data_IF_931968927160
#
_entry.id   IF_931968927160
#
_cell.length_a   1.000
_cell.length_b   1.000
_cell.length_c   1.000
_cell.angle_alpha   90.00
_cell.angle_beta   90.00
_cell.angle_gamma   90.00
#
_symmetry.space_group_name_H-M   'P 1'
#
loop_
_entity.id
_entity.type
_entity.pdbx_description
1 polymer ?
#
# COMPACT_ATOMS: atom_id res chain seq x y z
N UNK A 1 3.95 9.79 -3.43
CA UNK A 1 3.52 9.09 -4.81
C UNK A 1 3.13 10.34 -5.41
N UNK A 2 3.21 10.17 -6.88
CA UNK A 2 2.71 10.98 -8.00
C UNK A 2 1.91 10.48 -8.95
N UNK A 3 0.35 10.54 -8.90
CA UNK A 3 -0.30 9.91 -10.08
C UNK A 3 -0.10 10.73 -11.45
N UNK A 4 -0.01 10.72 -12.63
CA UNK A 4 0.21 11.46 -13.48
C UNK A 4 -1.71 11.58 -14.00
N UNK A 5 -2.09 10.83 -14.03
CA UNK A 5 -3.88 10.37 -14.36
C UNK A 5 -4.33 9.74 -13.01
N UNK A 6 -5.70 9.43 -13.33
CA UNK A 6 -6.53 8.71 -12.59
C UNK A 6 -6.50 7.18 -12.32
N UNK A 7 -5.91 6.67 -11.62
CA UNK A 7 -5.56 5.33 -11.73
C UNK A 7 -6.62 4.44 -10.69
N UNK A 8 -6.91 3.04 -10.63
CA UNK A 8 -7.83 2.05 -10.00
C UNK A 8 -6.77 1.77 -8.98
N UNK A 9 -7.00 1.44 -7.71
CA UNK A 9 -6.59 0.98 -6.52
C UNK A 9 -6.80 -0.36 -6.90
N UNK A 10 -6.40 -1.39 -5.71
CA UNK A 10 -6.13 -2.92 -5.99
C UNK A 10 -7.23 -3.50 -5.97
N UNK A 11 -8.52 -2.56 -4.79
CA UNK A 11 -10.24 -3.01 -5.36
C UNK A 11 -10.74 -2.50 -6.10
N UNK A 12 -10.14 -2.11 -7.54
CA UNK A 12 -10.74 -1.38 -8.38
C UNK A 12 -11.49 0.17 -8.42
N UNK A 13 -10.71 0.81 -6.81
CA UNK A 13 -11.43 1.92 -6.73
C UNK A 13 -10.57 3.04 -7.53
N UNK A 14 -11.15 4.36 -8.45
CA UNK A 14 -10.80 5.44 -8.74
C UNK A 14 -10.12 5.88 -8.31
N UNK A 15 -8.66 6.64 -8.10
CA UNK A 15 -8.19 7.41 -7.67
C UNK A 15 -7.18 8.20 -8.58
N UNK A 16 -7.93 10.04 -8.40
CA UNK A 16 -7.35 10.85 -9.25
C UNK A 16 -6.08 11.45 -9.27
N UNK A 17 -5.63 11.84 -10.06
CA UNK A 17 -4.33 12.51 -10.60
C UNK A 17 -3.93 13.52 -9.21
N UNK A 18 -2.83 13.36 -8.91
CA UNK A 18 -1.89 14.15 -7.85
C UNK A 18 -1.04 13.47 -6.98
N UNK A 19 -0.86 14.47 -6.28
CA UNK A 19 0.62 13.87 -5.16
C UNK A 19 0.06 13.47 -4.17
N UNK A 20 0.43 12.42 -3.50
CA UNK A 20 -0.14 11.59 -2.27
C UNK A 20 1.09 11.55 -1.77
N UNK A 21 0.76 11.20 -0.15
CA UNK A 21 1.73 9.98 0.82
C UNK A 21 1.53 8.77 0.48
N UNK A 22 2.34 7.67 1.09
CA UNK A 22 2.06 6.78 1.32
C UNK A 22 2.30 6.26 2.79
N UNK A 23 1.50 6.02 3.18
CA UNK A 23 1.58 5.28 5.05
C UNK A 23 1.05 4.02 5.21
N UNK A 24 1.99 3.38 6.14
CA UNK A 24 2.30 2.17 6.56
C UNK A 24 0.58 2.33 7.18
N UNK A 25 -0.15 0.99 6.96
CA UNK A 25 -1.05 0.77 7.41
C UNK A 25 -1.36 -1.07 7.85
N UNK A 26 -1.53 -1.82 9.03
CA UNK A 26 -1.46 -2.97 9.18
C UNK A 26 -3.14 -3.21 9.71
N UNK A 27 -4.14 -4.03 8.97
CA UNK A 27 -5.51 -4.71 9.27
C UNK A 27 -5.23 -5.54 10.65
N UNK A 28 -6.10 -4.49 11.68
CA UNK A 28 -6.69 -5.09 13.15
C UNK A 28 -6.65 -6.74 12.67
N UNK A 29 -6.21 -7.40 13.96
CA UNK A 29 -5.90 -8.29 14.37
C UNK A 29 -7.75 -8.26 15.50
N UNK A 30 -8.68 -8.24 15.30
CA UNK A 30 -10.22 -7.88 15.80
C UNK A 30 -11.21 -8.99 15.65
N UNK A 31 -11.00 -10.02 14.54
CA UNK A 31 -11.75 -10.75 14.06
C UNK A 31 -12.96 -10.34 13.31
N UNK A 32 -12.94 -8.99 13.15
CA UNK A 32 -13.62 -8.33 12.14
C UNK A 32 -13.06 -8.19 10.89
N UNK A 33 -11.88 -7.97 10.72
CA UNK A 33 -10.52 -7.73 9.57
C UNK A 33 -10.47 -9.27 9.27
N UNK A 34 -10.63 -10.06 9.66
CA UNK A 34 -9.70 -11.36 9.52
C UNK A 34 -10.47 -11.90 8.35
N UNK A 35 -10.06 -12.42 7.11
CA UNK A 35 -10.16 -12.78 6.00
C UNK A 35 -11.39 -12.79 5.06
N UNK A 36 -11.19 -10.89 4.98
CA UNK A 36 -11.97 -10.05 4.33
C UNK A 36 -11.04 -9.54 3.15
N UNK A 37 -9.29 -10.25 3.17
CA UNK A 37 -8.39 -9.90 2.29
C UNK A 37 -7.27 -10.49 2.56
N UNK A 38 -6.53 -10.98 1.42
CA UNK A 38 -5.29 -12.01 2.04
C UNK A 38 -4.36 -10.39 2.47
N UNK A 39 -4.30 -9.56 2.19
CA UNK A 39 -3.08 -8.63 2.33
C UNK A 39 -3.59 -8.26 4.04
N UNK A 40 -2.18 -8.68 4.88
CA UNK A 40 -2.17 -8.01 6.22
C UNK A 40 -2.38 -6.85 6.31
N UNK A 41 -0.29 -6.14 5.29
CA UNK A 41 0.09 -5.10 5.42
C UNK A 41 -0.39 -4.21 4.25
N UNK A 42 -0.40 -2.84 4.51
CA UNK A 42 -1.07 -1.83 3.56
C UNK A 42 0.02 -0.68 3.27
N UNK A 43 0.19 -0.47 1.85
CA UNK A 43 0.19 1.00 1.81
C UNK A 43 -1.06 2.15 1.57
N UNK A 44 -1.38 2.69 2.40
CA UNK A 44 -2.59 3.90 2.50
C UNK A 44 -2.06 4.72 2.14
N UNK A 45 -2.81 5.58 1.03
CA UNK A 45 -2.80 7.17 0.39
C UNK A 45 -3.28 8.16 1.59
N UNK A 46 -2.69 8.89 1.71
CA UNK A 46 -3.24 10.52 2.49
C UNK A 46 -2.13 11.53 1.36
N UNK A 47 -2.87 12.63 1.89
CA UNK A 47 -2.44 14.05 1.12
C UNK A 47 -1.73 15.02 1.64
N UNK A 48 -0.92 15.79 1.44
CA UNK A 48 0.56 16.90 2.28
C UNK A 48 -0.47 17.92 2.69
N UNK A 49 -1.87 18.04 2.83
CA UNK A 49 -2.66 18.97 3.45
C UNK A 49 -2.82 17.81 4.83
N UNK A 50 -3.38 16.27 5.06
CA UNK A 50 -4.15 15.77 5.69
C UNK A 50 -2.88 15.46 6.70
N UNK A 51 -1.90 14.60 6.27
CA UNK A 51 -0.55 14.07 6.60
C UNK A 51 -0.08 14.66 7.83
N UNK A 52 0.22 13.85 8.96
CA UNK A 52 1.22 14.83 9.92
C UNK A 52 2.46 14.21 10.31
N UNK A 53 3.40 14.91 10.63
CA UNK A 53 4.73 14.43 10.65
C UNK A 53 5.05 13.38 11.75
N UNK A 54 5.39 12.12 11.63
CA UNK A 54 5.78 11.46 12.74
C UNK A 54 5.16 10.38 12.48
N UNK A 55 5.44 8.69 13.41
CA UNK A 55 4.57 7.97 13.60
C UNK A 55 3.04 7.92 14.08
N UNK A 56 2.28 7.41 13.53
CA UNK A 56 0.95 7.57 13.87
C UNK A 56 0.32 5.75 14.18
N UNK A 57 -0.85 6.18 14.57
CA UNK A 57 -1.46 4.63 15.14
C UNK A 57 -2.63 4.33 13.77
N UNK A 58 -2.74 3.34 13.96
CA UNK A 58 -4.08 2.84 13.11
C UNK A 58 -5.06 3.78 13.28
N UNK A 59 -5.88 4.41 13.52
CA UNK A 59 -7.28 5.15 13.65
C UNK A 59 -6.82 6.80 13.20
N UNK A 60 -5.46 6.95 13.54
CA UNK A 60 -5.35 8.28 12.62
C UNK A 60 -5.07 7.99 11.35
N UNK A 61 -3.88 7.03 10.85
CA UNK A 61 -3.71 7.06 9.33
C UNK A 61 -4.84 6.66 8.42
N UNK A 62 -5.72 5.68 9.25
CA UNK A 62 -7.10 5.61 8.60
C UNK A 62 -8.29 6.83 8.50
N UNK A 63 -8.46 7.35 9.05
CA UNK A 63 -9.11 8.68 9.01
C UNK A 63 -8.56 9.72 8.15
N UNK A 64 -7.61 9.97 8.02
CA UNK A 64 -6.54 10.57 6.99
C UNK A 64 -6.70 9.85 6.17
N UNK A 65 -7.21 8.60 5.72
CA UNK A 65 -6.87 7.97 4.21
C UNK A 65 -8.22 8.44 4.07
N UNK A 66 -8.98 8.08 4.58
CA UNK A 66 -10.57 8.30 4.74
C UNK A 66 -11.25 9.55 3.82
N UNK A 67 -10.47 11.00 4.67
CA UNK A 67 -10.85 12.02 4.56
C UNK A 67 -10.71 12.38 2.38
N UNK A 68 -10.05 11.29 2.16
CA UNK A 68 -10.22 11.74 0.52
C UNK A 68 -11.18 11.47 -0.51
N UNK A 69 -12.26 10.89 1.04
CA UNK A 69 -13.76 10.11 -0.28
C UNK A 69 -13.28 8.82 -0.48
N UNK A 70 -11.89 8.42 0.32
CA UNK A 70 -11.15 7.36 -0.50
C UNK A 70 -11.33 6.16 1.03
N UNK A 71 -12.27 5.29 0.80
CA UNK A 71 -12.42 3.94 1.05
C UNK A 71 -11.27 3.06 1.49
N UNK A 72 -10.88 3.10 2.76
CA UNK A 72 -8.96 2.82 2.73
C UNK A 72 -8.40 2.71 1.46
N UNK A 73 -8.13 3.66 0.53
CA UNK A 73 -6.92 3.29 -1.06
C UNK A 73 -5.84 2.42 -0.24
N UNK A 74 -6.07 1.33 -0.70
CA UNK A 74 -4.53 -0.03 0.24
C UNK A 74 -4.12 -0.63 -0.90
N UNK A 75 -2.70 -0.16 -1.38
CA UNK A 75 -2.04 -1.08 -2.07
C UNK A 75 -1.23 -2.31 -1.32
N UNK A 76 -1.51 -3.48 -1.15
CA UNK A 76 -1.46 -4.30 -0.46
C UNK A 76 0.42 -4.46 -0.17
N UNK A 77 0.82 -4.92 0.58
CA UNK A 77 2.10 -5.18 0.58
C UNK A 77 2.62 -6.85 0.91
N UNK A 78 2.87 -7.41 0.06
CA UNK A 78 3.03 -8.70 -0.52
C UNK A 78 4.73 -9.06 0.64
N UNK A 79 4.32 -10.12 1.58
CA UNK A 79 5.81 -10.40 2.04
C UNK A 79 7.30 -10.60 0.55
N UNK A 80 8.03 -9.91 1.07
CA UNK A 80 9.07 -9.22 0.36
C UNK A 80 9.72 -10.34 0.23
N UNK A 81 10.21 -10.94 1.05
CA UNK A 81 11.02 -12.38 0.51
C UNK A 81 10.04 -13.20 -0.19
N UNK A 82 9.24 -13.29 -1.03
CA UNK A 82 8.50 -14.38 -1.79
C UNK A 82 8.33 -13.60 -3.08
N UNK A 83 8.77 -12.45 -3.49
CA UNK A 83 8.98 -11.27 -4.65
C UNK A 83 10.25 -11.67 -4.74
N UNK A 84 10.68 -12.02 -5.96
CA UNK A 84 12.06 -12.47 -6.45
C UNK A 84 12.47 -11.51 -7.95
N UNK A 85 13.16 -10.52 -7.66
CA UNK A 85 13.77 -9.75 -8.81
C UNK A 85 15.07 -9.59 -8.86
N UNK A 86 15.83 -9.50 -10.38
CA UNK A 86 17.00 -10.03 -10.52
C UNK A 86 17.98 -8.49 -9.92
N UNK A 87 17.38 -7.06 -9.67
CA UNK A 87 17.69 -6.20 -9.11
C UNK A 87 16.99 -5.32 -8.31
N UNK A 88 16.95 -4.67 -7.51
CA UNK A 88 16.33 -3.72 -6.93
C UNK A 88 16.88 -2.44 -7.23
N UNK A 89 15.15 -1.40 -7.55
CA UNK A 89 14.11 -1.22 -7.66
C UNK A 89 13.27 -2.48 -8.66
N UNK A 90 12.68 -3.34 -8.16
CA UNK A 90 12.34 -4.33 -9.56
C UNK A 90 10.88 -4.81 -9.41
N UNK A 91 10.22 -5.28 -10.89
CA UNK A 91 8.95 -5.54 -10.80
C UNK A 91 8.99 -7.48 -11.05
N UNK A 92 7.99 -8.28 -10.37
CA UNK A 92 8.03 -9.41 -10.65
C UNK A 92 6.49 -10.01 -10.39
N UNK A 93 6.07 -10.85 -10.81
CA UNK A 93 5.36 -11.74 -10.83
C UNK A 93 5.51 -12.33 -9.42
N UNK A 94 4.36 -12.43 -8.57
CA UNK A 94 4.46 -13.29 -7.25
C UNK A 94 3.54 -14.38 -7.36
N UNK A 95 2.21 -14.11 -8.26
CA UNK A 95 1.50 -15.35 -8.43
C UNK A 95 1.02 -15.15 -10.04
N UNK A 96 0.34 -16.21 -10.40
CA UNK A 96 0.06 -16.08 -11.95
C UNK A 96 -0.80 -14.97 -12.78
N UNK A 97 -1.55 -14.05 -11.67
CA UNK A 97 -2.26 -12.91 -12.09
C UNK A 97 -1.68 -11.82 -11.40
N UNK A 98 -0.74 -11.50 -10.36
CA UNK A 98 -0.56 -10.94 -9.23
C UNK A 98 0.48 -10.43 -9.55
N UNK A 99 1.26 -8.81 -9.86
CA UNK A 99 2.46 -8.52 -9.95
C UNK A 99 3.20 -7.24 -8.98
N UNK A 100 4.15 -6.99 -8.14
CA UNK A 100 4.39 -6.26 -7.05
C UNK A 100 5.85 -5.71 -7.63
N UNK A 101 6.05 -4.35 -7.34
CA UNK A 101 7.57 -3.56 -6.94
C UNK A 101 7.98 -4.03 -5.82
N UNK A 102 8.89 -4.55 -5.86
CA UNK A 102 10.31 -4.72 -4.93
C UNK A 102 11.25 -3.48 -4.92
N UNK A 103 11.38 -2.94 -4.06
CA UNK A 103 12.03 -1.49 -3.55
C UNK A 103 12.87 -1.95 -1.96
N UNK A 104 13.77 -1.53 -1.74
CA UNK A 104 14.81 -1.31 -0.59
C UNK A 104 14.46 0.71 -0.52
N UNK A 105 13.63 0.84 0.89
CA UNK A 105 13.81 2.21 1.48
C UNK A 105 14.65 2.40 2.50
N UNK A 106 15.89 3.24 2.20
CA UNK A 106 16.79 3.44 3.52
C UNK A 106 16.57 4.06 4.58
N UNK A 107 16.66 3.66 5.85
CA UNK A 107 16.19 4.14 6.78
C UNK A 107 17.84 5.48 7.65
N UNK A 108 17.64 6.49 8.26
CA UNK A 108 18.35 6.92 8.90
C UNK A 108 19.31 6.26 9.79
N UNK A 109 19.55 4.98 10.42
CA UNK A 109 20.15 4.48 10.93
C UNK A 109 21.22 3.57 9.64
N UNK A 110 21.20 3.87 8.76
CA UNK A 110 21.86 2.89 7.57
C UNK A 110 21.61 1.60 7.24
N UNK A 111 20.04 1.45 8.00
CA UNK A 111 19.74 0.01 7.45
C UNK A 111 18.45 0.25 6.61
N UNK A 112 17.51 -0.69 5.76
CA UNK A 112 17.07 -0.39 5.20
C UNK A 112 15.62 -0.99 5.59
N UNK A 113 14.41 -0.95 4.98
CA UNK A 113 12.79 -1.44 4.47
C UNK A 113 12.31 -2.31 3.31
N UNK A 114 12.80 -3.29 2.77
CA UNK A 114 12.25 -3.79 1.79
C UNK A 114 10.65 -3.95 1.69
N UNK A 115 9.92 -3.60 0.90
CA UNK A 115 8.58 -3.67 0.52
C UNK A 115 8.79 -4.31 -0.64
N UNK A 116 7.40 -4.69 -0.96
CA UNK A 116 6.50 -5.29 -2.19
C UNK A 116 5.10 -5.06 -2.12
N UNK A 117 5.16 -3.53 -2.76
CA UNK A 117 4.12 -3.35 -3.13
C UNK A 117 3.05 -3.78 -4.36
N UNK A 118 2.23 -4.22 -4.19
CA UNK A 118 1.05 -4.62 -5.23
C UNK A 118 0.74 -3.73 -6.15
N UNK A 119 1.15 -4.18 -7.58
CA UNK A 119 0.57 -3.04 -9.04
C UNK A 119 -0.06 -3.49 -9.87
N UNK A 120 -0.58 -4.62 -9.90
CA UNK A 120 -1.20 -5.35 -10.80
C UNK A 120 -1.73 -7.01 -10.32
N UNK A 121 -3.07 -6.80 -10.24
CA UNK A 121 -4.11 -8.32 -9.92
C UNK A 121 -4.96 -7.98 -8.93
N UNK A 122 -5.55 -7.52 -9.00
CA UNK A 122 -6.79 -6.95 -7.91
C UNK A 122 -7.28 -7.73 -7.33
N UNK A 123 -7.78 -7.85 -6.17
CA UNK A 123 -8.84 -8.83 -5.45
C UNK A 123 -10.33 -8.49 -5.06
N UNK A 124 -11.25 -9.00 -6.14
CA UNK A 124 -12.60 -8.95 -6.59
C UNK A 124 -12.88 -9.76 -5.00
N UNK A 125 -13.11 -8.86 -3.80
CA UNK A 125 -14.38 -9.48 -2.62
C UNK A 125 -15.63 -9.20 -3.36
N UNK A 126 -16.69 -10.30 -3.02
CA UNK A 126 -17.57 -10.44 -3.58
C UNK A 126 -18.91 -9.75 -2.81
#
# INVERSE_FOLDING_TARGET
>A
MRLHQEHNDFRDQPVGAGIYLARYLRQPDDGNHLGETTYRDYAVLTTPKADSVGPQGFEETLNQALDLNLHPFAWGLWPSNEVVTESEPGIAAFQPDKWAIKLSLPREDGSSITIAMVVAGNEWHY
#
